data_IF_920447998322
#
_entry.id   IF_920447998322
#
_cell.length_a   1.000
_cell.length_b   1.000
_cell.length_c   1.000
_cell.angle_alpha   90.00
_cell.angle_beta   90.00
_cell.angle_gamma   90.00
#
_symmetry.space_group_name_H-M   'P 1'
#
loop_
_entity.id
_entity.type
_entity.pdbx_description
1 polymer ?
#
# COMPACT_ATOMS: atom_id res chain seq x y z
N UNK A 1 -7.74 -0.49 -29.09
CA UNK A 1 -7.06 0.69 -27.92
C UNK A 1 -6.86 -0.54 -27.03
N UNK A 2 -5.76 -1.03 -26.80
CA UNK A 2 -5.20 -2.03 -25.79
C UNK A 2 -4.79 -1.21 -24.28
N UNK A 3 -6.14 -1.38 -23.49
CA UNK A 3 -5.85 -1.08 -22.12
C UNK A 3 -5.51 -1.74 -21.26
N UNK A 4 -3.53 -2.18 -21.40
CA UNK A 4 -3.46 -2.78 -20.65
C UNK A 4 -3.14 -1.94 -19.10
N UNK A 5 -3.75 -2.18 -18.07
CA UNK A 5 -3.67 -1.19 -17.46
C UNK A 5 -1.95 -1.75 -16.51
N UNK A 6 -1.31 -0.33 -17.25
CA UNK A 6 -0.09 -0.34 -16.34
C UNK A 6 -0.18 -0.38 -14.90
N UNK A 7 -0.59 -1.08 -14.46
CA UNK A 7 -0.47 -1.23 -12.42
C UNK A 7 0.45 0.07 -12.08
N UNK A 8 -0.21 1.40 -12.24
CA UNK A 8 0.71 2.40 -11.42
C UNK A 8 -0.57 2.13 -9.79
N UNK A 9 0.62 1.14 -9.27
CA UNK A 9 0.64 0.67 -7.95
C UNK A 9 0.69 2.10 -7.03
N UNK A 10 -0.26 2.76 -7.39
CA UNK A 10 0.10 4.07 -6.39
C UNK A 10 -0.29 4.00 -5.15
N UNK A 11 -0.02 4.58 -4.21
CA UNK A 11 -1.06 4.88 -2.63
C UNK A 11 -2.25 5.45 -2.71
N UNK A 12 -3.51 4.91 -2.75
CA UNK A 12 -4.86 5.13 -2.71
C UNK A 12 -5.66 5.88 -0.65
N UNK A 13 -3.91 6.22 0.21
CA UNK A 13 -4.31 6.66 0.77
C UNK A 13 -4.76 8.21 1.09
N UNK A 14 -5.68 8.35 1.98
CA UNK A 14 -5.61 9.78 1.48
C UNK A 14 -5.78 10.59 2.78
N UNK A 15 -4.94 11.34 3.03
CA UNK A 15 -4.33 11.97 3.81
C UNK A 15 -5.29 13.69 3.88
N UNK A 16 -5.41 13.17 5.38
CA UNK A 16 -6.73 14.14 5.58
C UNK A 16 -6.00 15.86 6.04
N UNK A 17 -5.01 15.64 6.48
CA UNK A 17 -3.96 17.57 6.89
C UNK A 17 -4.10 17.96 5.36
N UNK A 18 -2.99 17.50 3.84
CA UNK A 18 -2.92 17.83 2.68
C UNK A 18 -4.37 17.78 1.55
N UNK A 19 -5.44 17.17 2.50
CA UNK A 19 -6.77 16.99 1.93
C UNK A 19 -6.42 16.61 0.25
N UNK A 20 -5.95 15.38 0.26
CA UNK A 20 -5.30 14.93 -0.75
C UNK A 20 -4.98 13.53 -0.87
N UNK A 21 -5.18 12.59 -1.84
CA UNK A 21 -4.65 11.43 -2.25
C UNK A 21 -2.91 11.56 -2.55
N UNK A 22 -2.45 10.65 -1.14
CA UNK A 22 -1.08 10.55 -1.11
C UNK A 22 -0.10 9.97 -2.85
N UNK A 23 -1.03 8.92 -3.63
CA UNK A 23 -0.20 8.43 -4.66
C UNK A 23 0.92 8.21 -5.16
N UNK A 24 1.85 8.22 -3.95
CA UNK A 24 3.07 7.46 -4.34
C UNK A 24 2.97 6.46 -4.87
N UNK A 25 4.32 6.40 -5.89
CA UNK A 25 4.67 5.04 -6.57
C UNK A 25 4.88 3.44 -5.61
N UNK A 26 4.75 2.95 -6.33
CA UNK A 26 5.47 1.27 -5.40
C UNK A 26 4.87 1.04 -3.91
N UNK A 27 3.37 1.26 -4.27
CA UNK A 27 2.50 0.73 -3.36
C UNK A 27 2.40 -0.43 -3.25
N UNK A 28 2.11 -1.07 -1.70
CA UNK A 28 1.31 -2.74 -2.16
C UNK A 28 -0.04 -2.80 -1.89
N UNK A 29 -0.15 -3.98 -1.91
CA UNK A 29 -2.09 -4.41 -2.08
C UNK A 29 -2.18 -4.74 -0.64
N UNK A 30 -2.92 -4.27 0.28
CA UNK A 30 -3.49 -4.41 1.33
C UNK A 30 -5.08 -4.38 1.41
N UNK A 31 -5.91 -5.32 2.47
CA UNK A 31 -6.97 -5.16 2.43
C UNK A 31 -7.76 -3.87 2.02
N UNK A 32 -7.67 -2.57 2.36
CA UNK A 32 -8.11 -1.38 2.54
C UNK A 32 -7.73 -0.61 1.06
N UNK A 33 -6.78 -1.62 0.10
CA UNK A 33 -6.04 -1.16 -0.99
C UNK A 33 -5.04 -1.25 -1.18
N UNK A 34 -4.04 0.01 -2.02
CA UNK A 34 -3.15 0.03 -2.53
C UNK A 34 -2.24 0.84 -1.39
N UNK A 35 -1.32 0.76 -0.94
CA UNK A 35 -0.47 1.10 0.24
C UNK A 35 1.44 1.88 -0.17
N UNK A 36 1.63 2.62 0.00
CA UNK A 36 2.90 2.61 0.24
C UNK A 36 3.94 2.51 1.51
N UNK A 37 4.61 2.25 1.68
CA UNK A 37 5.74 2.05 2.96
C UNK A 37 4.97 3.36 3.98
N UNK A 38 4.92 4.18 3.71
CA UNK A 38 5.07 5.03 4.77
C UNK A 38 3.33 5.51 5.46
N UNK A 39 2.11 4.70 4.65
CA UNK A 39 0.81 4.39 5.07
C UNK A 39 0.33 2.79 4.56
N UNK A 40 1.34 2.03 5.14
CA UNK A 40 0.83 0.95 5.61
C UNK A 40 0.24 0.91 7.18
N UNK A 41 -0.67 -0.07 7.10
CA UNK A 41 -1.60 0.01 8.33
C UNK A 41 -0.58 -0.36 9.73
N UNK A 42 0.58 -0.98 9.68
CA UNK A 42 1.45 -0.91 10.37
C UNK A 42 1.99 0.53 11.04
N UNK A 43 2.27 1.19 9.75
CA UNK A 43 2.70 2.26 9.78
C UNK A 43 1.96 3.65 10.56
N UNK A 44 0.77 3.84 10.01
CA UNK A 44 -0.41 4.58 10.50
C UNK A 44 -0.76 3.99 11.68
N UNK A 45 -0.48 2.88 12.83
CA UNK A 45 -0.43 2.43 13.86
C UNK A 45 0.67 3.20 14.81
N UNK A 46 1.45 3.54 14.30
CA UNK A 46 3.15 3.91 15.10
C UNK A 46 4.09 2.42 15.16
N UNK A 47 3.46 1.38 14.57
CA UNK A 47 4.38 0.29 15.06
C UNK A 47 5.05 0.02 13.30
N UNK A 48 6.31 -0.72 13.98
CA UNK A 48 7.14 -1.14 12.68
C UNK A 48 7.13 -2.03 12.07
N UNK A 49 6.88 -2.31 10.47
CA UNK A 49 6.33 -3.05 9.40
C UNK A 49 7.21 -4.49 10.27
N UNK A 50 5.88 -5.41 10.41
CA UNK A 50 6.74 -6.79 10.50
C UNK A 50 7.37 -7.34 9.67
N UNK A 51 8.50 -7.84 9.47
CA UNK A 51 9.25 -8.20 8.43
C UNK A 51 8.45 -9.34 7.40
N UNK A 52 8.21 -9.47 5.93
CA UNK A 52 7.89 -9.84 5.27
C UNK A 52 7.52 -11.70 6.00
N UNK A 53 6.46 -11.92 6.72
CA UNK A 53 6.56 -12.93 7.16
C UNK A 53 6.77 -14.06 5.83
N UNK A 54 7.95 -14.90 5.75
CA UNK A 54 7.27 -15.61 5.04
C UNK A 54 6.43 -16.38 5.24
N UNK A 55 5.16 -16.85 3.63
CA UNK A 55 4.00 -17.70 3.94
C UNK A 55 4.18 -18.77 4.30
N UNK A 56 4.16 -19.29 5.04
CA UNK A 56 3.88 -20.62 5.75
C UNK A 56 3.48 -21.27 4.67
N UNK A 57 4.58 -22.50 3.60
CA UNK A 57 3.70 -23.18 2.88
C UNK A 57 3.13 -24.07 3.54
N UNK A 58 1.66 -24.23 3.34
CA UNK A 58 0.93 -25.08 3.63
C UNK A 58 1.21 -26.12 3.32
N UNK A 59 2.11 -27.54 3.74
CA UNK A 59 2.58 -28.97 3.44
C UNK A 59 1.05 -29.66 3.51
#
# INVERSE_FOLDING_TARGET
>A
MSHSPALNFRCRHWDGQARRYCGAPRARRYLPGYRCPLHTPSALAGRPEAPESPSRMRT
#
